data_IF_220013397980
#
_entry.id   IF_220013397980
#
_cell.length_a   1.000
_cell.length_b   1.000
_cell.length_c   1.000
_cell.angle_alpha   90.00
_cell.angle_beta   90.00
_cell.angle_gamma   90.00
#
_symmetry.space_group_name_H-M   'P 1'
#
loop_
_entity.id
_entity.type
_entity.pdbx_description
1 polymer ?
#
# COMPACT_ATOMS: atom_id res chain seq x y z
N UNK A 1 -1.51 7.85 13.46
CA UNK A 1 -2.60 7.35 13.94
C UNK A 1 -4.21 8.21 13.87
N UNK A 2 -5.08 8.25 13.81
CA UNK A 2 -6.35 8.81 13.82
C UNK A 2 -5.99 9.76 15.08
N UNK A 3 -6.17 11.32 15.32
CA UNK A 3 -6.33 12.10 16.04
C UNK A 3 -7.65 12.03 16.91
N UNK A 4 -8.49 11.11 16.37
CA UNK A 4 -10.00 11.26 16.96
C UNK A 4 -9.96 9.75 16.64
N UNK A 5 -10.49 8.82 18.50
CA UNK A 5 -10.73 7.62 18.36
C UNK A 5 -12.25 6.93 17.79
N UNK A 6 -12.93 8.37 17.73
CA UNK A 6 -14.65 7.81 17.25
C UNK A 6 -14.35 8.40 15.56
N UNK A 7 -13.42 8.16 14.58
CA UNK A 7 -13.03 8.98 13.82
C UNK A 7 -14.21 8.06 12.81
N UNK A 8 -14.18 6.94 12.54
CA UNK A 8 -15.21 5.75 12.18
C UNK A 8 -16.49 6.54 11.49
N UNK A 9 -16.90 7.30 12.88
CA UNK A 9 -18.44 7.86 12.73
C UNK A 9 -18.10 9.13 12.51
N UNK A 10 -17.08 9.96 12.03
CA UNK A 10 -16.86 11.22 11.79
C UNK A 10 -16.70 11.44 9.75
N UNK A 11 -16.65 10.40 9.29
CA UNK A 11 -16.13 10.40 7.95
C UNK A 11 -17.45 11.18 6.91
N UNK A 12 -16.40 12.11 5.78
CA UNK A 12 -17.57 13.32 5.40
C UNK A 12 -18.04 13.98 5.98
N UNK A 13 -16.90 14.76 6.79
CA UNK A 13 -16.86 16.14 7.85
C UNK A 13 -16.72 17.11 6.73
N UNK A 14 -17.08 18.06 6.93
CA UNK A 14 -17.19 19.45 5.81
C UNK A 14 -15.43 19.56 5.60
N UNK A 15 -15.35 20.37 4.27
CA UNK A 15 -13.96 20.56 3.50
C UNK A 15 -13.62 21.52 4.92
N UNK A 16 -14.22 22.72 4.89
CA UNK A 16 -14.07 24.11 5.29
C UNK A 16 -13.58 24.08 7.00
N UNK A 17 -14.12 22.47 7.50
CA UNK A 17 -14.05 22.28 8.93
C UNK A 17 -12.57 21.33 9.12
N UNK A 18 -12.05 21.05 8.18
CA UNK A 18 -10.52 20.27 7.92
C UNK A 18 -9.93 21.06 7.48
N UNK A 19 -10.34 22.15 6.73
CA UNK A 19 -9.11 23.33 6.44
C UNK A 19 -8.72 23.90 7.46
N UNK A 20 -9.78 24.70 8.67
CA UNK A 20 -9.65 24.88 10.04
C UNK A 20 -8.52 24.36 10.95
N UNK A 21 -9.15 23.10 10.92
CA UNK A 21 -8.22 22.01 11.96
C UNK A 21 -6.72 22.09 11.49
N UNK A 22 -7.03 22.00 10.16
CA UNK A 22 -5.16 22.32 9.66
C UNK A 22 -4.70 23.18 9.37
N UNK A 23 -5.11 24.56 9.98
CA UNK A 23 -4.37 25.92 9.72
C UNK A 23 -3.84 25.85 11.35
N UNK A 24 -3.91 25.01 12.53
CA UNK A 24 -3.89 25.58 13.51
C UNK A 24 -2.24 24.59 13.45
N UNK A 25 -2.34 23.10 13.09
CA UNK A 25 -1.30 22.44 13.05
C UNK A 25 -0.82 21.60 11.80
N UNK A 26 0.03 21.05 11.07
CA UNK A 26 0.43 20.28 10.61
C UNK A 26 0.12 18.90 10.71
N UNK A 27 -1.49 18.25 10.44
CA UNK A 27 -1.61 16.97 10.75
C UNK A 27 -0.87 15.68 9.49
N UNK A 28 -0.61 14.54 9.83
CA UNK A 28 -0.53 13.59 9.24
C UNK A 28 -1.80 13.11 8.51
N UNK A 29 -2.09 12.89 6.86
CA UNK A 29 -2.70 12.56 6.16
C UNK A 29 -2.91 10.67 6.66
N UNK A 30 -4.26 10.17 6.39
CA UNK A 30 -4.67 8.90 6.46
C UNK A 30 -5.59 8.83 5.65
N UNK A 31 -5.60 7.56 5.11
CA UNK A 31 -7.20 7.57 4.47
C UNK A 31 -7.97 6.49 5.50
N UNK A 32 -9.07 6.18 5.47
CA UNK A 32 -9.77 5.18 5.92
C UNK A 32 -10.13 4.41 4.79
N UNK A 33 -9.86 3.15 5.37
CA UNK A 33 -9.82 1.96 3.97
C UNK A 33 -11.67 0.92 4.30
N UNK A 34 -11.89 0.40 3.16
CA UNK A 34 -13.08 -0.27 3.43
C UNK A 34 -14.46 0.69 2.86
N UNK A 35 -14.19 1.59 2.79
CA UNK A 35 -15.16 2.10 1.48
C UNK A 35 -14.95 2.50 -0.03
N UNK A 36 -14.04 3.27 -0.44
CA UNK A 36 -13.76 3.33 -1.95
C UNK A 36 -12.35 2.87 -1.97
N UNK A 37 -11.29 3.18 -1.21
CA UNK A 37 -9.98 2.62 -1.20
C UNK A 37 -10.06 0.97 0.27
N UNK A 38 -9.32 0.55 -0.37
CA UNK A 38 -8.35 -0.59 0.68
C UNK A 38 -7.16 -0.38 0.45
N UNK A 39 -5.99 -1.11 1.28
CA UNK A 39 -5.03 -1.03 0.89
C UNK A 39 -3.97 -2.61 1.09
N UNK A 40 -3.57 -3.13 -0.02
CA UNK A 40 -2.51 -4.23 0.41
C UNK A 40 -1.03 -3.65 0.85
N UNK A 41 -0.83 -4.16 1.94
CA UNK A 41 0.66 -4.08 3.02
C UNK A 41 1.27 -4.82 2.89
N UNK A 42 2.50 -4.40 2.25
CA UNK A 42 3.84 -5.71 2.30
C UNK A 42 4.54 -5.08 2.71
N UNK A 43 6.22 -5.53 2.83
CA UNK A 43 7.40 -4.83 2.69
C UNK A 43 8.05 -4.29 2.14
N UNK A 44 9.55 -3.86 2.12
CA UNK A 44 9.85 -3.30 0.92
C UNK A 44 10.50 -4.15 0.04
N UNK A 45 10.89 -5.27 0.21
CA UNK A 45 11.47 -6.25 -1.03
C UNK A 45 10.95 -6.73 -1.76
N UNK A 46 9.43 -7.20 -1.37
CA UNK A 46 8.45 -7.33 -2.19
C UNK A 46 7.69 -6.84 -2.55
N UNK A 47 7.29 -5.20 -1.87
CA UNK A 47 6.70 -4.48 -2.58
C UNK A 47 7.56 -4.02 -4.17
N UNK A 48 8.89 -4.10 -3.82
CA UNK A 48 9.62 -3.70 -5.01
C UNK A 48 9.47 -4.81 -6.29
N UNK A 49 9.48 -6.02 -5.82
CA UNK A 49 9.34 -7.40 -7.00
C UNK A 49 7.94 -6.95 -7.74
N UNK A 50 6.86 -6.40 -6.67
CA UNK A 50 5.53 -6.69 -7.30
C UNK A 50 5.49 -5.13 -8.47
N UNK A 51 5.96 -4.31 -7.67
CA UNK A 51 6.01 -3.71 -8.46
C UNK A 51 7.05 -3.01 -9.75
N UNK A 52 7.85 -4.12 -9.87
CA UNK A 52 8.67 -4.24 -10.87
C UNK A 52 7.70 -4.98 -12.14
N UNK A 53 6.86 -6.09 -11.80
CA UNK A 53 6.13 -7.13 -12.53
C UNK A 53 4.80 -5.68 -13.24
N UNK A 54 4.77 -4.72 -11.99
CA UNK A 54 3.73 -4.28 -12.36
C UNK A 54 3.88 -3.00 -13.69
N UNK A 55 4.88 -2.56 -13.67
CA UNK A 55 5.88 -1.83 -14.52
C UNK A 55 6.25 -2.49 -15.92
N UNK A 56 6.66 -3.53 -15.63
CA UNK A 56 7.04 -4.89 -17.18
C UNK A 56 5.66 -4.83 -18.10
N UNK A 57 4.43 -5.03 -17.01
CA UNK A 57 3.46 -5.22 -18.57
C UNK A 57 2.78 -4.41 -18.38
N UNK A 58 2.88 -2.58 -17.90
CA UNK A 58 3.00 -1.81 -18.39
C UNK A 58 1.77 -0.98 -17.45
N UNK A 59 0.85 -1.70 -16.36
CA UNK A 59 0.08 -1.69 -15.58
C UNK A 59 0.49 -0.28 -14.08
N UNK A 60 0.12 0.42 -13.92
CA UNK A 60 0.93 1.23 -13.06
C UNK A 60 -0.30 1.33 -12.31
N UNK A 61 -0.39 0.96 -10.65
CA UNK A 61 -0.90 1.15 -9.38
C UNK A 61 -0.51 2.16 -8.63
N UNK A 62 -1.51 2.94 -7.87
CA UNK A 62 -1.21 3.80 -7.18
C UNK A 62 -0.32 2.95 -5.89
N UNK A 63 0.87 3.30 -5.41
CA UNK A 63 1.58 2.89 -4.13
C UNK A 63 2.22 4.02 -3.66
N UNK A 64 2.04 3.43 -2.44
CA UNK A 64 2.70 4.58 -0.96
C UNK A 64 3.63 3.65 -0.74
N UNK A 65 4.67 4.21 0.02
CA UNK A 65 5.44 3.29 0.54
C UNK A 65 6.00 4.29 2.06
N UNK A 66 6.36 4.14 3.05
CA UNK A 66 6.88 4.56 4.51
C UNK A 66 8.53 4.44 4.90
N UNK A 67 9.24 5.50 5.20
CA UNK A 67 10.65 5.35 5.87
C UNK A 67 10.81 4.08 6.73
N UNK A 68 9.83 3.30 7.29
CA UNK A 68 9.83 2.25 7.95
C UNK A 68 9.97 0.87 7.17
N UNK A 69 9.93 0.91 5.76
CA UNK A 69 9.84 -0.08 4.84
C UNK A 69 8.38 -0.44 4.57
N UNK A 70 7.49 -0.24 4.58
CA UNK A 70 5.87 -0.86 4.58
C UNK A 70 5.48 -0.02 3.51
N UNK A 71 5.09 -0.93 2.20
CA UNK A 71 4.61 -0.49 1.19
C UNK A 71 2.92 -0.63 0.36
N UNK A 72 1.94 0.56 0.63
CA UNK A 72 0.72 -0.02 0.70
C UNK A 72 0.04 -0.03 -1.35
N UNK A 73 -0.45 -0.83 -1.43
CA UNK A 73 -0.81 -0.60 -3.06
C UNK A 73 -2.30 -0.80 -2.86
N UNK A 74 -2.87 0.54 -2.90
CA UNK A 74 -3.93 1.17 -3.03
C UNK A 74 -4.91 0.70 -4.19
N UNK A 75 -6.56 -0.25 -3.72
CA UNK A 75 -6.81 -1.14 -4.74
C UNK A 75 -8.44 -0.52 -4.40
N UNK A 76 -8.88 -0.86 -5.33
CA UNK A 76 -11.07 -0.68 -5.02
C UNK A 76 -10.98 -1.79 -3.58
N UNK A 77 -12.05 -1.10 -2.92
CA UNK A 77 -12.35 -1.47 -1.99
C UNK A 77 -13.29 -2.95 -1.91
N UNK A 78 -13.43 -3.57 -1.30
CA UNK A 78 -14.01 -5.63 -1.07
C UNK A 78 -13.08 -6.07 -1.72
N UNK A 79 -13.00 -7.87 -1.77
CA UNK A 79 -12.59 -8.56 -2.33
C UNK A 79 -11.68 -9.35 -0.11
N UNK A 80 -11.41 -10.51 -0.43
CA UNK A 80 -10.67 -11.09 0.54
C UNK A 80 -9.60 -11.07 0.53
N UNK A 81 -8.65 -11.25 1.44
CA UNK A 81 -6.95 -11.86 1.37
C UNK A 81 -7.10 -12.72 0.71
N UNK A 82 -6.55 -13.75 -0.45
CA UNK A 82 -6.63 -14.81 -0.42
C UNK A 82 -5.29 -15.81 0.07
N UNK A 83 -5.74 -16.79 0.38
CA UNK A 83 -5.55 -18.16 1.43
C UNK A 83 -3.62 -18.33 1.28
N UNK A 84 -3.40 -18.22 0.26
CA UNK A 84 -2.22 -18.57 -0.31
C UNK A 84 -1.06 -17.09 -0.30
N UNK A 85 -1.43 -15.96 0.42
CA UNK A 85 -0.98 -14.97 0.44
C UNK A 85 -1.12 -14.26 2.10
N UNK A 86 -2.27 -14.89 2.65
CA UNK A 86 -3.05 -14.87 4.27
C UNK A 86 -1.84 -15.66 4.63
N UNK A 87 -1.09 -16.50 4.58
CA UNK A 87 -0.48 -17.26 5.28
C UNK A 87 1.03 -16.64 5.32
N UNK A 88 1.49 -15.90 4.33
CA UNK A 88 2.91 -14.83 4.42
C UNK A 88 2.96 -13.81 5.16
N UNK A 89 3.62 -14.00 5.93
CA UNK A 89 3.91 -13.06 7.46
C UNK A 89 4.35 -12.09 6.60
N UNK A 90 3.85 -10.75 7.45
CA UNK A 90 3.73 -9.38 6.69
C UNK A 90 2.93 -9.15 6.05
N UNK A 91 2.39 -10.10 4.79
CA UNK A 91 1.14 -9.65 4.01
C UNK A 91 -0.21 -9.25 5.04
N UNK A 92 -0.50 -7.94 4.66
CA UNK A 92 -2.22 -7.53 5.12
C UNK A 92 -2.75 -7.14 4.18
N UNK A 93 -3.94 -7.20 4.70
CA UNK A 93 -5.44 -6.23 3.79
C UNK A 93 -5.76 -4.93 5.09
N UNK A 94 -5.49 -3.63 4.35
CA UNK A 94 -6.49 -2.75 5.34
C UNK A 94 -8.04 -2.32 4.79
N UNK A 95 -8.67 -3.16 4.83
CA UNK A 95 -9.59 -2.90 4.88
C UNK A 95 -11.05 -2.03 5.71
N UNK A 96 -12.64 -2.28 5.85
CA UNK A 96 -12.83 -1.71 6.95
C UNK A 96 -12.83 -1.84 7.99
N UNK A 97 -12.65 -0.94 8.88
CA UNK A 97 -12.07 -0.39 10.37
C UNK A 97 -10.63 -0.03 10.46
N UNK A 98 -9.68 0.07 8.70
CA UNK A 98 -8.81 0.22 9.30
C UNK A 98 -8.00 1.67 8.64
N UNK A 99 -6.80 1.56 8.70
CA UNK A 99 -6.89 3.70 7.61
C UNK A 99 -5.01 3.06 7.63
N UNK A 100 -4.27 3.49 6.36
CA UNK A 100 -3.03 3.60 5.92
C UNK A 100 -2.60 5.18 5.62
N UNK A 101 -1.09 5.43 6.03
CA UNK A 101 -0.84 6.53 6.50
C UNK A 101 -0.68 7.36 4.37
N UNK A 102 -1.14 8.38 4.43
CA UNK A 102 -1.02 9.05 2.80
C UNK A 102 -0.21 9.94 2.44
N UNK A 103 0.97 10.22 1.78
CA UNK A 103 2.11 11.16 1.27
C UNK A 103 0.76 12.85 1.47
N UNK A 104 1.94 13.51 1.69
CA UNK A 104 3.14 14.06 1.93
C UNK A 104 2.92 13.65 4.14
N UNK A 105 2.58 12.84 4.73
CA UNK A 105 2.71 12.83 6.02
C UNK A 105 3.67 12.62 6.60
N UNK A 106 4.63 13.17 7.48
CA UNK A 106 5.77 12.82 8.44
C UNK A 106 5.50 11.79 9.00
N UNK A 107 6.68 10.85 9.00
CA UNK A 107 6.94 9.80 9.94
C UNK A 107 8.42 9.79 10.10
N UNK A 108 8.47 9.15 11.63
CA UNK A 108 9.34 8.76 11.92
C UNK A 108 11.29 8.06 11.00
N UNK A 109 11.83 9.03 10.73
CA UNK A 109 13.00 8.71 10.33
C UNK A 109 12.82 9.13 8.59
N UNK A 110 11.48 10.01 8.35
CA UNK A 110 11.30 10.93 6.98
C UNK A 110 9.52 10.84 6.38
N UNK A 111 9.42 10.57 5.81
CA UNK A 111 8.18 11.17 4.81
C UNK A 111 7.80 10.27 4.31
N UNK A 112 6.19 9.99 4.26
CA UNK A 112 5.20 8.98 3.63
C UNK A 112 5.59 9.40 2.08
N UNK A 113 5.75 8.69 0.89
CA UNK A 113 5.57 9.10 0.09
C UNK A 113 5.35 8.35 -1.27
N UNK A 114 4.73 8.53 -2.35
CA UNK A 114 4.56 7.86 -3.58
C UNK A 114 5.57 7.15 -4.10
N UNK A 115 5.21 6.01 -4.41
CA UNK A 115 6.34 4.95 -5.73
C UNK A 115 5.64 5.18 -6.82
N UNK A 116 4.31 5.08 -6.75
CA UNK A 116 3.18 5.47 -8.03
C UNK A 116 2.59 6.45 -7.60
N UNK A 117 2.48 7.86 -8.04
CA UNK A 117 1.15 8.49 -8.02
C UNK A 117 0.27 8.38 -8.84
N UNK A 118 -1.57 8.47 -8.06
CA UNK A 118 -2.09 8.13 -8.43
C UNK A 118 -2.72 9.01 -10.33
N UNK A 119 -1.86 10.17 -10.30
CA UNK A 119 -2.30 10.48 -11.71
C UNK A 119 -1.48 9.80 -12.88
N UNK A 120 -0.79 9.11 -12.32
CA UNK A 120 -0.06 8.18 -13.52
C UNK A 120 -1.15 7.22 -14.02
N UNK A 121 -1.92 6.79 -12.85
CA UNK A 121 -2.70 5.54 -12.77
C UNK A 121 -4.57 6.15 -13.12
N UNK A 122 -4.38 7.45 -13.97
CA UNK A 122 -5.47 8.15 -14.41
C UNK A 122 -6.64 7.97 -12.58
N UNK A 123 -6.44 7.97 -11.62
CA UNK A 123 -6.79 8.06 -10.59
C UNK A 123 -7.98 6.36 -10.21
N UNK A 124 -7.53 5.89 -11.51
CA UNK A 124 -8.20 4.33 -11.87
C UNK A 124 -7.50 3.47 -10.46
N UNK A 125 -8.60 3.18 -9.33
CA UNK A 125 -8.02 1.91 -8.34
C UNK A 125 -8.37 0.43 -8.82
N UNK A 126 -6.95 -0.25 -9.33
CA UNK A 126 -7.22 -1.28 -9.28
C UNK A 126 -8.32 -2.45 -8.57
N UNK A 127 -8.56 -3.29 -9.01
CA UNK A 127 -9.12 -4.33 -8.23
C UNK A 127 -8.31 -5.45 -7.63
N UNK A 128 -8.92 -6.02 -6.34
CA UNK A 128 -8.01 -6.47 -5.07
C UNK A 128 -7.14 -7.51 -6.11
N UNK A 129 -7.88 -8.64 -6.74
CA UNK A 129 -7.56 -9.66 -7.32
C UNK A 129 -6.55 -9.30 -8.27
N UNK A 130 -6.18 -8.23 -9.07
CA UNK A 130 -5.41 -8.16 -9.49
C UNK A 130 -4.00 -7.38 -9.09
N UNK A 131 -4.02 -6.63 -7.83
CA UNK A 131 -3.22 -6.56 -7.16
C UNK A 131 -2.25 -7.83 -6.02
N UNK A 132 -3.27 -8.45 -5.92
CA UNK A 132 -2.77 -9.92 -5.36
C UNK A 132 -1.75 -10.91 -6.45
N UNK A 133 -2.25 -10.96 -7.47
CA UNK A 133 -2.18 -11.29 -8.47
C UNK A 133 -0.26 -10.91 -8.68
N UNK A 134 -0.48 -9.07 -8.83
CA UNK A 134 1.18 -8.58 -8.57
C UNK A 134 1.88 -9.00 -7.76
N UNK A 135 1.05 -9.29 -6.57
CA UNK A 135 2.01 -9.84 -5.18
C UNK A 135 2.54 -11.33 -5.24
N UNK A 136 1.42 -12.22 -5.97
CA UNK A 136 2.33 -13.22 -6.36
C UNK A 136 3.21 -13.44 -7.12
N UNK A 137 2.94 -12.69 -8.41
CA UNK A 137 4.55 -12.66 -9.13
C UNK A 137 5.63 -12.16 -9.11
N UNK A 138 5.42 -10.90 -8.01
CA UNK A 138 6.51 -10.60 -7.53
C UNK A 138 7.45 -11.14 -6.02
N UNK A 139 6.28 -12.56 -5.49
CA UNK A 139 6.91 -13.05 -4.66
C UNK A 139 7.83 -14.29 -5.43
N UNK A 140 7.27 -14.81 -6.90
CA UNK A 140 7.61 -16.14 -7.59
C UNK A 140 8.96 -15.08 -8.24
N UNK A 141 9.24 -14.28 -8.83
CA UNK A 141 10.31 -13.92 -8.59
C UNK A 141 11.13 -13.50 -7.95
N UNK A 142 10.97 -13.03 -6.89
CA UNK A 142 12.13 -13.19 -5.52
C UNK A 142 12.64 -14.52 -5.29
N UNK A 143 11.60 -15.87 -5.08
CA UNK A 143 11.71 -17.16 -4.75
C UNK A 143 12.87 -17.57 -5.99
N UNK A 144 12.65 -17.44 -7.22
CA UNK A 144 13.16 -18.15 -8.34
C UNK A 144 14.33 -17.32 -8.33
N UNK A 145 14.96 -16.06 -8.05
CA UNK A 145 16.43 -15.32 -7.68
C UNK A 145 16.87 -16.03 -6.62
N UNK A 146 16.32 -16.19 -5.93
CA UNK A 146 16.91 -17.34 -4.68
C UNK A 146 17.63 -18.15 -5.11
N UNK A 147 16.45 -19.09 -5.77
CA UNK A 147 17.20 -20.50 -5.91
C UNK A 147 18.45 -20.45 -7.13
N UNK A 148 18.29 -19.53 -8.00
CA UNK A 148 20.08 -19.14 -8.68
C UNK A 148 20.80 -18.54 -8.20
N UNK A 149 20.75 -17.97 -7.27
CA UNK A 149 21.43 -17.58 -6.42
C UNK A 149 22.05 -18.91 -5.66
N UNK A 150 21.38 -19.64 -5.30
CA UNK A 150 21.91 -20.87 -3.99
C UNK A 150 23.08 -21.85 -5.48
N UNK A 151 21.86 -21.89 -6.27
CA UNK A 151 22.76 -22.80 -7.74
C UNK A 151 24.36 -22.49 -8.31
N UNK A 152 24.23 -21.33 -8.26
CA UNK A 152 25.53 -20.53 -8.79
C UNK A 152 26.18 -20.55 -7.46
N UNK A 153 25.85 -20.68 -6.25
CA UNK A 153 27.29 -20.47 -4.49
C UNK A 153 27.28 -22.11 -4.56
N UNK A 154 26.70 -22.83 -4.66
CA UNK A 154 26.77 -24.31 -5.18
C UNK A 154 27.35 -24.96 -6.10
N UNK A 155 27.84 -24.02 -6.89
CA UNK A 155 28.78 -24.30 -7.98
C UNK A 155 30.43 -24.09 -7.87
N UNK A 156 30.53 -23.23 -6.90
CA UNK A 156 31.94 -22.44 -6.63
C UNK A 156 32.55 -23.49 -5.60
#
# INVERSE_FOLDING_TARGET
MPVHRDWQTRLGTNPDEVTAWWAEHPYSLLIATGHTVDALEVDAVLGRAAASVLRALGFPVPIVATPAGRWYFLMASGGELAADLADVPGIRVHGQGSWVPMPPSAYPGGAVHWRVKPEVCAWQLPTPDFVQDAIRAGREELDNNADVAELVAAGK
#
